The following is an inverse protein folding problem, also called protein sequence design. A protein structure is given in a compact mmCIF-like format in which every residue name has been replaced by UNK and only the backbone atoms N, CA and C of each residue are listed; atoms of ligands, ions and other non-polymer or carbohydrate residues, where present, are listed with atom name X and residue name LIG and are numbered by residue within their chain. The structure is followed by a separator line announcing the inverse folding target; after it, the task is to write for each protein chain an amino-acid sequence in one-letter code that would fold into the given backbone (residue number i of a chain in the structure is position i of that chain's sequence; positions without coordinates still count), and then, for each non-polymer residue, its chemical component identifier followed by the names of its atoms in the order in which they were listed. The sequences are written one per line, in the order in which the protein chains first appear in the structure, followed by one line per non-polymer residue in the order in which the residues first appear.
data_IF_956859420148
#
_entry.id   IF_956859420148
#
_cell.length_a   1.000
_cell.length_b   1.000
_cell.length_c   1.000
_cell.angle_alpha   90.00
_cell.angle_beta   90.00
_cell.angle_gamma   90.00
#
_symmetry.space_group_name_H-M   'P 1'
#
loop_
_entity.id
_entity.type
_entity.pdbx_description
1 polymer ?
#
# COMPACT_ATOMS: atom_id res chain seq x y z
N UNK A 1 26.25 -5.23 -0.54
CA UNK A 1 26.09 -5.33 0.69
C UNK A 1 25.14 -4.99 1.47
N UNK A 2 23.74 -5.62 1.78
CA UNK A 2 22.67 -5.29 2.38
C UNK A 2 22.60 -5.43 4.20
N UNK A 3 22.17 -4.29 4.59
CA UNK A 3 21.77 -4.55 6.38
C UNK A 3 20.94 -5.34 6.64
N UNK A 4 21.20 -6.45 7.59
CA UNK A 4 20.17 -7.23 8.30
C UNK A 4 19.27 -6.46 9.28
N UNK A 5 18.38 -5.95 9.27
CA UNK A 5 17.48 -5.70 10.41
C UNK A 5 16.84 -6.44 10.95
N UNK A 6 17.18 -6.79 12.67
CA UNK A 6 16.34 -7.58 13.22
C UNK A 6 14.77 -6.46 13.35
N UNK A 7 13.74 -7.58 13.49
CA UNK A 7 12.68 -7.33 13.98
C UNK A 7 12.23 -7.28 15.11
N UNK A 8 12.04 -6.64 16.49
CA UNK A 8 11.24 -6.94 17.36
C UNK A 8 10.91 -7.78 17.58
N UNK A 9 10.71 -8.98 18.64
CA UNK A 9 9.75 -10.47 18.66
C UNK A 9 9.05 -10.11 20.00
N UNK A 10 7.79 -10.53 19.89
CA UNK A 10 7.13 -10.93 21.10
C UNK A 10 6.25 -9.78 21.36
N UNK A 11 6.28 -9.10 20.65
CA UNK A 11 5.05 -7.57 20.24
C UNK A 11 4.54 -7.20 19.24
N UNK A 12 3.80 -6.19 19.00
CA UNK A 12 2.94 -5.74 17.68
C UNK A 12 4.01 -5.03 16.77
N UNK A 13 4.24 -5.28 15.57
CA UNK A 13 5.24 -4.02 14.66
C UNK A 13 4.28 -3.03 14.70
N UNK A 14 5.38 -1.81 14.36
CA UNK A 14 4.87 -0.72 14.28
C UNK A 14 5.35 0.16 12.53
N UNK A 15 4.59 1.37 12.22
CA UNK A 15 5.33 1.75 10.96
C UNK A 15 6.69 2.44 11.00
N UNK A 16 6.94 2.59 12.47
CA UNK A 16 8.31 3.01 12.55
C UNK A 16 9.29 1.60 12.37
N UNK A 17 8.99 0.51 12.62
CA UNK A 17 9.80 -0.56 12.85
C UNK A 17 9.84 -0.89 10.97
N UNK A 18 8.80 -0.35 10.04
CA UNK A 18 8.54 -1.40 8.56
C UNK A 18 9.60 -0.34 8.26
N UNK A 19 9.47 1.67 8.20
CA UNK A 19 10.88 1.83 8.17
C UNK A 19 12.37 2.05 7.86
N UNK A 20 12.59 0.90 8.81
CA UNK A 20 13.74 0.53 9.25
C UNK A 20 13.90 -0.95 7.74
N UNK A 21 12.86 -1.07 7.54
CA UNK A 21 13.06 -2.11 6.82
C UNK A 21 14.10 -2.00 5.09
N UNK A 22 14.79 -2.85 4.63
CA UNK A 22 15.16 -2.47 3.45
C UNK A 22 14.29 -2.37 2.57
N UNK A 23 15.07 -1.68 1.24
CA UNK A 23 13.92 -1.37 -0.43
C UNK A 23 14.56 -2.73 -0.80
N UNK A 24 13.94 -4.24 -0.71
CA UNK A 24 14.28 -5.51 -1.07
C UNK A 24 13.51 -5.51 -2.71
N UNK A 25 12.79 -4.67 -3.02
CA UNK A 25 11.40 -4.57 -4.12
C UNK A 25 10.05 -5.79 -3.94
N UNK A 26 10.37 -6.28 -2.31
CA UNK A 26 9.35 -6.42 -1.67
C UNK A 26 8.20 -5.38 -1.62
N UNK A 27 6.85 -5.97 -1.29
CA UNK A 27 6.04 -4.87 -0.72
C UNK A 27 5.91 -5.22 0.65
N UNK A 28 6.23 -4.30 1.78
CA UNK A 28 5.81 -4.75 3.20
C UNK A 28 4.67 -3.91 3.76
N UNK A 29 3.51 -4.48 4.22
CA UNK A 29 2.45 -4.12 4.99
C UNK A 29 2.37 -4.68 6.14
N UNK A 30 1.14 -3.98 6.98
CA UNK A 30 1.42 -4.01 8.76
C UNK A 30 -0.05 -4.71 8.87
N UNK A 31 -0.69 -5.31 8.93
CA UNK A 31 -2.16 -5.73 9.66
C UNK A 31 -2.26 -6.09 10.94
N UNK A 32 -2.49 -5.40 12.03
CA UNK A 32 -2.46 -5.18 13.36
C UNK A 32 -1.64 -5.88 13.91
N UNK A 33 -0.26 -5.15 13.78
CA UNK A 33 0.95 -5.45 14.08
C UNK A 33 2.00 -6.38 13.52
N UNK A 34 0.78 -6.86 12.36
CA UNK A 34 1.52 -8.74 11.92
C UNK A 34 2.15 -8.28 10.89
N UNK A 35 3.39 -8.49 10.06
CA UNK A 35 4.03 -8.42 9.04
C UNK A 35 3.92 -9.15 7.86
N UNK A 36 3.25 -8.37 6.89
CA UNK A 36 3.27 -8.90 5.60
C UNK A 36 3.79 -8.94 4.29
N UNK A 37 4.46 -9.67 4.16
CA UNK A 37 5.88 -9.60 2.27
C UNK A 37 4.81 -10.09 1.31
N UNK A 38 5.27 -9.33 0.27
CA UNK A 38 4.47 -9.61 -0.80
C UNK A 38 5.90 -9.35 -2.07
N UNK A 39 6.05 -10.22 -2.48
CA UNK A 39 7.31 -10.38 -3.74
C UNK A 39 6.93 -9.39 -4.95
N UNK A 40 7.48 -8.50 -6.09
CA UNK A 40 7.15 -8.15 -6.39
C UNK A 40 6.16 -8.55 -7.68
N UNK A 41 5.74 -8.02 -8.24
CA UNK A 41 4.34 -8.38 -8.96
C UNK A 41 4.96 -8.97 -10.49
N UNK A 42 3.93 -9.85 -10.84
CA UNK A 42 4.33 -10.42 -12.78
C UNK A 42 3.94 -9.26 -13.25
N UNK A 43 4.36 -9.75 -14.75
CA UNK A 43 3.85 -8.70 -15.42
C UNK A 43 2.35 -9.11 -15.92
N UNK A 44 2.12 -9.84 -15.79
CA UNK A 44 0.43 -10.46 -15.44
C UNK A 44 -0.17 -9.56 -15.13
N UNK A 45 0.30 -9.57 -13.23
CA UNK A 45 -0.17 -9.10 -12.60
C UNK A 45 -0.39 -7.33 -12.97
N UNK A 46 0.70 -7.03 -13.28
CA UNK A 46 0.83 -5.37 -13.76
C UNK A 46 -0.10 -5.26 -15.03
N UNK A 47 -0.04 -5.73 -16.02
CA UNK A 47 -0.79 -5.59 -16.69
C UNK A 47 -2.64 -5.63 -16.57
N UNK A 48 -2.74 -6.73 -15.62
CA UNK A 48 -4.28 -6.37 -14.92
C UNK A 48 -4.57 -5.31 -14.36
N UNK A 49 -3.85 -5.10 -13.73
CA UNK A 49 -3.71 -3.32 -12.79
C UNK A 49 -3.72 -2.29 -13.36
N UNK A 50 -2.65 -2.34 -14.90
CA UNK A 50 -2.71 -1.36 -15.77
C UNK A 50 -4.44 -0.84 -16.27
N UNK A 51 -4.94 -2.17 -16.74
CA UNK A 51 -5.87 -1.86 -17.54
C UNK A 51 -6.88 -1.85 -16.80
N UNK A 52 -7.54 -2.42 -15.84
CA UNK A 52 -8.38 -1.59 -14.44
C UNK A 52 -8.18 -0.33 -14.17
N UNK A 53 -6.96 0.13 -14.23
CA UNK A 53 -6.82 1.46 -13.96
C UNK A 53 -7.33 2.04 -14.63
N UNK A 54 -7.08 2.19 -16.18
CA UNK A 54 -7.26 2.93 -17.20
C UNK A 54 -8.84 3.18 -17.38
N UNK A 55 -9.91 1.73 -17.14
CA UNK A 55 -10.98 1.46 -17.09
C UNK A 55 -11.97 2.54 -15.82
N UNK A 56 -10.81 2.00 -14.87
CA UNK A 56 -11.32 2.88 -13.32
C UNK A 56 -11.72 4.93 -13.69
N UNK A 57 -10.12 4.95 -14.49
CA UNK A 57 -9.90 6.55 -15.10
C UNK A 57 -10.93 7.12 -15.85
N UNK A 58 -11.72 6.28 -16.38
CA UNK A 58 -12.52 6.86 -17.35
C UNK A 58 -13.79 7.71 -16.73
N UNK A 59 -14.28 7.12 -15.71
CA UNK A 59 -15.40 7.41 -14.73
C UNK A 59 -14.76 8.48 -13.46
N UNK A 60 -13.74 8.15 -13.17
CA UNK A 60 -13.17 8.83 -11.80
C UNK A 60 -13.88 10.36 -11.60
N UNK A 61 -14.70 11.05 -10.97
CA UNK A 61 -15.16 12.14 -10.97
C UNK A 61 -13.77 12.96 -10.10
N UNK A 62 -14.37 14.35 -10.63
CA UNK A 62 -12.43 15.56 -10.31
C UNK A 62 -12.35 15.35 -8.57
N UNK A 63 -13.39 14.95 -7.94
CA UNK A 63 -13.10 15.23 -6.53
C UNK A 63 -12.58 13.88 -5.42
N UNK A 64 -13.01 13.05 -6.82
CA UNK A 64 -11.81 11.68 -6.02
C UNK A 64 -10.43 11.64 -6.75
N UNK A 65 -9.71 10.50 -6.18
CA UNK A 65 -8.17 10.52 -7.01
C UNK A 65 -8.17 8.59 -6.88
N UNK A 66 -7.65 8.15 -7.98
CA UNK A 66 -7.20 7.14 -8.59
C UNK A 66 -5.84 7.08 -8.31
N UNK A 67 -5.56 6.06 -7.23
CA UNK A 67 -4.10 5.80 -7.14
C UNK A 67 -3.63 4.33 -7.41
N UNK A 68 -2.27 4.09 -8.16
CA UNK A 68 -2.00 2.69 -7.81
C UNK A 68 -0.78 2.60 -6.62
N UNK A 69 -0.52 1.26 -6.86
CA UNK A 69 0.77 0.80 -5.81
C UNK A 69 2.29 1.72 -6.32
N UNK A 70 3.02 2.23 -5.45
CA UNK A 70 3.27 2.03 -3.78
C UNK A 70 2.31 3.40 -3.07
N UNK A 71 1.28 3.65 -2.63
CA UNK A 71 1.14 4.38 -1.77
C UNK A 71 0.25 3.72 -1.07
N UNK A 72 0.90 4.30 0.58
CA UNK A 72 0.21 4.05 2.39
C UNK A 72 -0.97 4.24 1.94
N UNK A 73 -1.51 3.32 2.70
CA UNK A 73 -3.09 3.37 3.47
C UNK A 73 -2.71 3.19 5.38
N UNK A 74 -2.60 4.60 5.77
CA UNK A 74 -2.05 4.20 7.09
C UNK A 74 -3.16 4.58 8.11
N UNK A 75 -4.13 3.59 8.56
CA UNK A 75 -5.18 3.31 9.15
C UNK A 75 -4.42 3.55 10.70
N UNK A 76 -3.36 3.36 11.44
CA UNK A 76 -2.74 3.70 12.56
C UNK A 76 -1.58 2.83 12.81
N UNK A 77 -0.88 3.18 14.10
CA UNK A 77 0.23 2.96 14.30
C UNK A 77 1.21 1.23 13.79
N UNK A 78 0.15 0.16 13.48
CA UNK A 78 -0.03 -0.82 13.66
C UNK A 78 -0.50 -1.53 12.40
N UNK A 79 -0.98 -0.50 11.48
CA UNK A 79 -1.72 -0.98 10.10
C UNK A 79 -0.93 -0.40 8.78
N UNK A 80 -0.79 -0.86 7.56
CA UNK A 80 -0.19 -0.07 7.06
C UNK A 80 -0.01 -0.99 5.63
N UNK A 81 -1.35 -0.42 4.66
CA UNK A 81 -1.36 -1.32 3.68
C UNK A 81 -0.98 -0.57 2.20
N UNK A 82 -0.95 -1.04 0.95
CA UNK A 82 -0.52 -0.78 -0.48
C UNK A 82 -1.30 -1.32 -1.47
N UNK A 83 -2.53 -1.40 -1.07
CA UNK A 83 -3.20 -1.78 -2.38
C UNK A 83 -2.81 -1.68 -3.75
N UNK A 84 -3.36 -2.73 -4.23
CA UNK A 84 -3.00 -2.21 -6.14
C UNK A 84 -3.26 -0.91 -6.79
N UNK A 85 -4.68 -0.93 -6.74
CA UNK A 85 -5.40 0.13 -6.77
C UNK A 85 -6.25 0.88 -5.87
N UNK A 86 -6.25 2.00 -5.38
CA UNK A 86 -7.50 2.84 -4.51
C UNK A 86 -8.19 3.76 -5.20
N UNK A 87 -9.16 4.32 -4.56
CA UNK A 87 -9.89 5.06 -5.03
C UNK A 87 -10.35 5.91 -3.48
N UNK A 88 -9.87 7.06 -3.58
CA UNK A 88 -10.05 8.31 -2.12
C UNK A 88 -10.46 9.52 -2.64
N UNK A 89 -10.87 10.29 -1.61
CA UNK A 89 -11.51 11.64 -1.55
C UNK A 89 -10.18 12.07 -1.19
N UNK A 90 -10.03 13.50 -2.16
CA UNK A 90 -8.75 14.17 -2.51
C UNK A 90 -8.18 14.88 -1.63
N UNK A 91 -9.84 15.32 -0.69
CA UNK A 91 -9.20 15.55 0.95
C UNK A 91 -8.86 14.99 1.93
N UNK A 92 -9.00 13.42 1.51
CA UNK A 92 -8.52 12.91 2.81
C UNK A 92 -7.03 12.80 2.69
N UNK A 93 -6.27 13.03 1.18
CA UNK A 93 -4.77 12.86 1.39
C UNK A 93 -3.99 13.54 1.34
N UNK A 94 -2.95 13.12 2.17
CA UNK A 94 -1.65 13.82 2.23
C UNK A 94 -0.58 13.88 0.90
N UNK A 95 0.34 14.27 1.11
CA UNK A 95 1.38 13.88 0.31
C UNK A 95 1.91 12.82 0.14
N UNK A 96 1.89 11.42 1.20
CA UNK A 96 2.40 10.42 1.13
C UNK A 96 1.76 9.55 1.86
N UNK A 97 0.38 9.96 2.26
CA UNK A 97 -0.45 8.84 2.80
C UNK A 97 -1.67 9.23 2.65
N UNK A 98 -2.60 8.01 2.94
CA UNK A 98 -4.01 8.18 2.73
C UNK A 98 -4.26 7.91 4.61
N UNK A 99 -4.45 8.75 5.38
CA UNK A 99 -4.34 7.92 6.74
C UNK A 99 -6.26 7.66 6.95
N UNK A 100 -7.27 7.55 6.06
CA UNK A 100 -8.18 7.17 6.36
C UNK A 100 -8.60 5.80 5.50
N UNK A 101 -9.91 5.17 5.65
CA UNK A 101 -9.97 3.99 5.08
C UNK A 101 -10.53 4.20 3.24
N UNK A 102 -9.54 4.44 2.20
CA UNK A 102 -10.68 4.60 1.06
C UNK A 102 -11.66 4.05 0.67
N UNK A 103 -12.52 4.89 -0.51
CA UNK A 103 -13.23 5.02 -0.67
C UNK A 103 -13.79 3.20 -1.51
N UNK A 104 -12.87 2.74 -2.45
CA UNK A 104 -12.32 1.32 -3.07
C UNK A 104 -10.92 1.39 -2.73
N UNK A 105 -10.59 -0.20 -2.22
CA UNK A 105 -9.65 -0.60 -2.39
C UNK A 105 -9.54 -1.83 -3.40
N UNK A 106 -8.42 -2.36 -4.33
CA UNK A 106 -8.69 -3.67 -5.36
C UNK A 106 -7.29 -4.06 -5.18
N UNK A 107 -7.32 -5.31 -4.78
CA UNK A 107 -6.14 -6.57 -4.74
C UNK A 107 -6.47 -7.45 -5.81
N UNK A 108 -4.99 -7.42 -6.88
CA UNK A 108 -5.13 -8.31 -7.94
C UNK A 108 -4.53 -9.73 -7.20
N UNK A 109 -5.20 -10.88 -7.27
CA UNK A 109 -4.74 -12.02 -7.07
C UNK A 109 -3.60 -12.70 -8.00
#
# INVERSE_FOLDING_TARGET
MGTVTALPRGRALTRRDLEQMPDDGHRHELIDGTLVVTPAPSWRHQRASARLHLLLAESCPPHLELLYASFDVALDEHTLLQPDLLVARKVDLTERDLPVAPLLAVEIL
#
